data_IF_063699014254
#
_entry.id   IF_063699014254
#
_cell.length_a   1.000
_cell.length_b   1.000
_cell.length_c   1.000
_cell.angle_alpha   90.00
_cell.angle_beta   90.00
_cell.angle_gamma   90.00
#
_symmetry.space_group_name_H-M   'P 1'
#
loop_
_entity.id
_entity.type
_entity.pdbx_description
1 polymer ?
#
# COMPACT_ATOMS: atom_id res chain seq x y z
N UNK A 1 2.20 3.21 8.77
CA UNK A 1 2.43 2.82 9.69
C UNK A 1 1.41 2.13 11.14
N UNK A 2 0.80 3.08 11.60
CA UNK A 2 -0.70 2.35 12.32
C UNK A 2 -1.25 1.23 11.74
N UNK A 3 -1.80 1.96 10.80
CA UNK A 3 -2.47 0.84 9.64
C UNK A 3 -1.93 -0.40 9.32
N UNK A 4 -0.48 -0.46 8.94
CA UNK A 4 -0.19 -1.74 8.61
C UNK A 4 0.12 -2.63 9.73
N UNK A 5 0.27 -1.87 10.85
CA UNK A 5 0.67 -3.42 12.09
C UNK A 5 -0.91 -3.76 12.77
N UNK A 6 -2.02 -3.18 12.17
CA UNK A 6 -2.99 -4.04 12.51
C UNK A 6 -3.28 -5.53 12.71
N UNK A 7 -2.63 -6.05 11.68
CA UNK A 7 -2.86 -7.62 11.65
C UNK A 7 -1.73 -8.01 12.78
N UNK A 8 -0.70 -7.63 13.62
CA UNK A 8 0.04 -7.84 14.22
C UNK A 8 -0.88 -7.79 15.78
N UNK A 9 -1.85 -6.79 15.99
CA UNK A 9 -2.39 -6.46 17.03
C UNK A 9 -3.85 -6.81 16.71
N UNK A 10 -4.20 -7.70 16.08
CA UNK A 10 -5.59 -8.73 16.59
C UNK A 10 -5.04 -10.03 17.38
N UNK A 11 -6.04 -10.44 18.17
CA UNK A 11 -5.85 -11.63 18.65
C UNK A 11 -6.10 -12.82 17.71
N UNK A 12 -5.07 -13.46 17.76
CA UNK A 12 -4.86 -14.75 16.39
C UNK A 12 -5.93 -15.41 17.33
N UNK A 13 -6.95 -15.60 16.71
CA UNK A 13 -8.19 -16.67 17.00
C UNK A 13 -7.80 -18.01 15.90
N UNK A 14 -8.47 -19.45 16.78
CA UNK A 14 -8.21 -20.52 16.19
C UNK A 14 -9.00 -20.81 14.47
N UNK A 15 -8.96 -21.38 14.20
CA UNK A 15 -9.85 -21.94 13.00
C UNK A 15 -11.00 -21.78 13.49
N UNK A 16 -11.53 -22.07 14.26
CA UNK A 16 -13.36 -21.63 14.97
C UNK A 16 -13.50 -20.51 15.04
N UNK A 17 -12.79 -19.43 15.66
CA UNK A 17 -12.40 -18.15 16.41
C UNK A 17 -13.39 -16.84 15.29
N UNK A 18 -14.23 -17.32 14.90
CA UNK A 18 -14.58 -15.58 14.22
C UNK A 18 -14.60 -14.35 14.96
N UNK A 19 -13.97 -13.84 15.13
CA UNK A 19 -14.21 -12.15 15.45
C UNK A 19 -15.31 -11.71 14.82
N UNK A 20 -15.92 -10.80 15.03
CA UNK A 20 -17.09 -9.58 15.06
C UNK A 20 -16.28 -8.35 14.34
N UNK A 21 -15.02 -8.30 14.77
CA UNK A 21 -14.74 -6.65 14.74
C UNK A 21 -13.17 -6.76 14.18
N UNK A 22 -12.72 -8.28 13.80
CA UNK A 22 -11.38 -8.36 13.48
C UNK A 22 -10.79 -9.44 12.26
N UNK A 23 -10.52 -9.50 11.45
CA UNK A 23 -10.22 -10.78 10.69
C UNK A 23 -8.68 -10.54 10.10
N UNK A 24 -8.22 -11.70 9.63
CA UNK A 24 -6.76 -11.87 8.92
C UNK A 24 -5.41 -11.54 10.05
N UNK A 25 -5.60 -12.18 10.96
CA UNK A 25 -4.46 -11.35 12.20
C UNK A 25 -2.95 -12.55 11.11
N UNK A 26 -2.46 -11.90 11.35
CA UNK A 26 -1.07 -12.29 11.04
C UNK A 26 0.76 -11.57 11.50
N UNK A 27 1.42 -12.76 11.79
CA UNK A 27 2.81 -11.77 12.70
C UNK A 27 3.46 -11.07 11.74
N UNK A 28 4.43 -10.38 11.97
CA UNK A 28 5.63 -9.76 11.09
C UNK A 28 6.40 -10.46 10.40
N UNK A 29 6.64 -11.69 10.99
CA UNK A 29 7.71 -12.39 9.91
C UNK A 29 6.45 -13.10 8.83
N UNK A 30 5.31 -13.39 8.66
CA UNK A 30 4.10 -14.10 8.04
C UNK A 30 4.98 -13.06 6.58
N UNK A 31 4.13 -11.74 7.28
CA UNK A 31 4.09 -10.60 6.45
C UNK A 31 5.22 -10.68 5.23
N UNK A 32 6.36 -10.79 5.85
CA UNK A 32 7.93 -10.24 5.58
C UNK A 32 8.17 -11.24 4.38
N UNK A 33 7.79 -12.61 5.14
CA UNK A 33 8.16 -13.86 4.21
C UNK A 33 6.98 -13.79 2.90
N UNK A 34 6.06 -13.78 3.04
CA UNK A 34 4.90 -13.18 1.90
C UNK A 34 5.29 -12.37 0.72
N UNK A 35 5.62 -11.19 1.45
CA UNK A 35 6.09 -10.28 0.66
C UNK A 35 7.66 -10.45 -0.26
N UNK A 36 8.42 -10.77 0.52
CA UNK A 36 9.81 -10.97 0.42
C UNK A 36 10.44 -12.13 0.20
N UNK A 37 9.73 -13.33 0.69
CA UNK A 37 10.45 -14.30 0.17
C UNK A 37 9.54 -15.65 -0.80
N UNK A 38 8.35 -14.99 -1.37
CA UNK A 38 7.97 -15.89 -2.53
C UNK A 38 8.58 -15.19 -3.69
N UNK A 39 9.30 -16.22 -4.49
CA UNK A 39 10.04 -16.53 -6.05
C UNK A 39 11.19 -15.83 -6.28
N UNK A 40 10.58 -13.91 -5.84
CA UNK A 40 11.19 -12.73 -6.46
C UNK A 40 12.73 -12.31 -5.72
N UNK A 41 12.87 -12.94 -3.80
CA UNK A 41 13.00 -12.24 -3.07
C UNK A 41 13.16 -10.48 -3.15
N UNK A 42 12.09 -10.20 -3.49
CA UNK A 42 11.53 -8.82 -3.38
C UNK A 42 11.94 -7.82 -2.16
N UNK A 43 12.98 -7.35 -2.24
CA UNK A 43 12.96 -6.39 -0.76
C UNK A 43 12.41 -4.89 -0.54
N UNK A 44 11.71 -4.39 -1.58
CA UNK A 44 10.95 -3.41 -1.60
C UNK A 44 9.53 -3.71 -2.37
N UNK A 45 8.76 -3.08 -1.39
CA UNK A 45 7.56 -2.90 -2.05
C UNK A 45 6.67 -1.74 -2.13
N UNK A 46 5.58 -1.35 -3.38
CA UNK A 46 4.85 -0.81 -3.60
C UNK A 46 4.00 -0.43 -1.89
N UNK A 47 3.79 0.56 -1.75
CA UNK A 47 2.87 1.52 -0.46
C UNK A 47 2.04 1.98 -1.22
N UNK A 48 0.60 1.73 -1.34
CA UNK A 48 -0.54 2.38 -1.20
C UNK A 48 -1.49 2.51 0.02
N UNK A 49 -2.44 3.66 -0.66
CA UNK A 49 -3.40 4.27 0.50
C UNK A 49 -4.63 4.95 -0.39
N UNK A 50 -5.44 4.42 0.15
CA UNK A 50 -7.03 5.34 0.17
C UNK A 50 -7.41 5.93 1.89
N UNK A 51 -7.78 7.28 1.64
CA UNK A 51 -7.57 8.11 3.09
C UNK A 51 -8.60 9.58 2.68
N UNK A 52 -9.54 9.78 3.00
CA UNK A 52 -10.49 8.98 3.46
C UNK A 52 -10.65 7.91 2.39
N UNK A 53 -10.96 5.97 2.89
CA UNK A 53 -11.60 5.18 1.62
C UNK A 53 -13.04 5.38 1.18
N UNK A 54 -13.05 5.00 -0.01
CA UNK A 54 -14.13 5.16 -0.33
C UNK A 54 -15.23 4.52 0.29
N UNK A 55 -16.45 4.73 0.51
CA UNK A 55 -17.66 3.47 0.92
C UNK A 55 -17.53 2.88 -0.37
N UNK A 56 -18.10 1.08 0.23
CA UNK A 56 -17.54 -0.11 -0.34
C UNK A 56 -19.53 0.20 -1.30
N UNK A 57 -18.82 0.46 -2.60
CA UNK A 57 -20.62 0.71 -3.61
C UNK A 57 -20.35 -0.88 -4.24
N UNK A 58 -21.69 -2.03 -4.42
CA UNK A 58 -22.09 -2.39 -4.93
C UNK A 58 -22.59 -2.04 -6.30
N UNK A 59 -22.32 -0.87 -6.78
CA UNK A 59 -23.01 -0.24 -7.95
C UNK A 59 -21.83 -0.04 -8.67
N UNK A 60 -21.27 -0.22 -10.16
CA UNK A 60 -20.02 -0.37 -10.59
C UNK A 60 -20.21 1.16 -11.22
N UNK A 61 -20.54 2.60 -10.52
CA UNK A 61 -20.56 3.86 -11.03
C UNK A 61 -19.85 4.61 -10.61
N UNK A 62 -19.24 3.95 -9.20
CA UNK A 62 -18.46 4.88 -8.33
C UNK A 62 -17.06 3.76 -8.12
N UNK A 63 -15.98 4.97 -8.33
CA UNK A 63 -14.72 4.33 -8.16
C UNK A 63 -14.40 3.14 -7.16
N UNK A 64 -14.35 1.72 -7.88
CA UNK A 64 -13.58 0.75 -7.02
C UNK A 64 -12.98 1.15 -6.04
N UNK A 65 -13.13 0.15 -5.19
CA UNK A 65 -11.77 -0.05 -3.74
C UNK A 65 -10.44 0.36 -4.34
N UNK A 66 -10.13 -0.59 -5.35
CA UNK A 66 -8.30 -0.70 -6.00
C UNK A 66 -8.65 0.35 -6.43
N UNK A 67 -9.49 0.45 -7.03
CA UNK A 67 -9.08 2.08 -8.09
C UNK A 67 -8.99 3.21 -7.06
N UNK A 68 -9.38 3.35 -5.91
CA UNK A 68 -9.17 4.72 -5.06
C UNK A 68 -7.71 4.36 -4.69
N UNK A 69 -6.77 3.39 -4.25
CA UNK A 69 -5.55 3.51 -4.17
C UNK A 69 -4.29 4.10 -4.73
N UNK A 70 -3.86 4.98 -4.16
CA UNK A 70 -2.64 5.66 -4.68
C UNK A 70 -1.46 5.64 -3.84
N UNK A 71 -0.43 5.16 -4.84
CA UNK A 71 0.38 4.76 -4.57
C UNK A 71 1.26 5.91 -3.64
N UNK A 72 2.22 5.97 -2.66
CA UNK A 72 2.93 6.78 -1.83
C UNK A 72 4.67 6.25 -2.10
N UNK A 73 5.04 5.33 -2.74
CA UNK A 73 6.16 5.07 -3.40
C UNK A 73 6.41 5.96 -4.56
N UNK A 74 6.99 6.47 -4.87
CA UNK A 74 7.33 7.45 -6.13
C UNK A 74 7.96 6.61 -6.93
N UNK A 75 7.11 6.96 -8.22
CA UNK A 75 7.87 6.47 -9.65
C UNK A 75 7.51 5.10 -9.94
N UNK A 76 6.39 4.69 -9.47
CA UNK A 76 5.88 3.39 -9.32
C UNK A 76 5.04 3.02 -11.08
N UNK A 77 5.35 2.50 -11.73
CA UNK A 77 4.63 1.55 -13.12
C UNK A 77 3.09 1.68 -12.55
N UNK A 78 1.78 2.10 -12.96
CA UNK A 78 0.49 1.92 -13.47
C UNK A 78 0.30 0.77 -13.94
N UNK A 79 -0.82 -0.02 -13.74
CA UNK A 79 -1.27 -0.79 -14.85
C UNK A 79 -0.34 -1.86 -15.28
N UNK A 80 0.78 -2.11 -14.05
CA UNK A 80 1.17 -3.69 -14.67
C UNK A 80 1.12 -4.64 -14.28
N UNK A 81 0.71 -5.79 -15.47
CA UNK A 81 0.84 -7.06 -15.41
C UNK A 81 1.41 -7.74 -14.63
N UNK A 82 1.46 -8.43 -13.44
CA UNK A 82 2.47 -9.51 -13.18
C UNK A 82 2.00 -10.38 -12.27
N UNK A 83 2.09 -11.38 -12.91
CA UNK A 83 1.70 -12.96 -12.50
C UNK A 83 2.37 -13.41 -10.97
N UNK A 84 3.45 -12.89 -10.85
CA UNK A 84 3.90 -13.03 -9.29
C UNK A 84 3.75 -11.75 -8.75
N UNK A 85 3.06 -11.19 -8.16
CA UNK A 85 2.32 -10.04 -7.77
C UNK A 85 2.09 -10.70 -6.19
N UNK A 86 2.24 -10.51 -5.46
CA UNK A 86 1.78 -10.87 -3.88
C UNK A 86 1.78 -9.83 -2.91
N UNK A 87 0.80 -9.49 -2.13
CA UNK A 87 0.21 -8.06 -1.65
C UNK A 87 -0.46 -8.62 -0.67
N UNK A 88 -0.35 -7.40 0.43
CA UNK A 88 -1.01 -7.53 1.82
C UNK A 88 -1.90 -6.03 2.72
N UNK A 89 -3.17 -6.36 2.01
CA UNK A 89 -4.37 -4.98 2.45
C UNK A 89 -5.15 -4.95 3.79
N UNK A 90 -4.66 -3.97 4.41
CA UNK A 90 -5.45 -3.87 5.58
C UNK A 90 -6.49 -2.65 5.25
N UNK A 91 -7.60 -2.86 6.18
CA UNK A 91 -8.95 -2.14 5.62
C UNK A 91 -9.26 -2.11 7.52
N UNK A 92 -9.51 -0.42 7.58
CA UNK A 92 -10.15 0.04 8.80
C UNK A 92 -11.61 0.70 8.38
N UNK A 93 -13.04 0.59 9.52
CA UNK A 93 -13.75 1.06 9.58
C UNK A 93 -14.47 1.33 7.99
N UNK A 94 -14.53 0.59 7.32
CA UNK A 94 -15.23 0.30 6.13
C UNK A 94 -16.66 0.74 6.31
N UNK A 95 -17.08 1.65 4.94
CA UNK A 95 -18.29 2.15 5.18
C UNK A 95 -19.22 1.28 4.12
N UNK A 96 -20.00 1.26 4.25
CA UNK A 96 -20.93 0.97 2.94
C UNK A 96 -21.94 2.45 2.27
N UNK A 97 -22.62 2.28 1.07
CA UNK A 97 -23.04 3.17 0.32
C UNK A 97 -23.70 4.02 1.53
N UNK A 98 -24.59 3.38 2.55
CA UNK A 98 -25.56 4.14 3.37
C UNK A 98 -24.46 4.86 4.44
N UNK A 99 -23.38 5.03 4.17
CA UNK A 99 -23.04 5.28 5.64
C UNK A 99 -22.90 4.84 6.66
N UNK A 100 -22.93 3.72 6.73
CA UNK A 100 -23.05 2.37 7.81
C UNK A 100 -22.04 1.58 7.90
N UNK A 101 -21.92 1.30 9.10
CA UNK A 101 -20.21 0.45 9.13
C UNK A 101 -20.24 -0.82 8.47
N UNK A 102 -19.69 -0.87 7.35
CA UNK A 102 -19.28 -2.79 6.97
C UNK A 102 -19.08 -3.43 8.28
N UNK A 103 -19.78 -4.78 7.71
CA UNK A 103 -19.35 -5.94 8.15
C UNK A 103 -18.12 -6.33 7.48
N UNK A 104 -17.35 -7.47 8.22
CA UNK A 104 -15.88 -8.03 7.67
C UNK A 104 -16.77 -8.78 6.49
N UNK A 105 -17.44 -9.21 6.66
CA UNK A 105 -18.30 -10.35 4.99
C UNK A 105 -18.28 -9.64 4.22
N UNK A 106 -19.10 -8.36 4.23
CA UNK A 106 -19.37 -7.36 3.18
C UNK A 106 -17.93 -6.46 2.93
N UNK A 107 -16.87 -6.73 3.77
CA UNK A 107 -15.85 -5.97 2.97
C UNK A 107 -15.00 -6.88 2.72
N UNK A 108 -14.89 -8.65 2.41
CA UNK A 108 -14.46 -9.69 1.92
C UNK A 108 -14.68 -9.73 0.59
N UNK A 109 -15.84 -9.80 0.62
CA UNK A 109 -17.06 -9.85 -0.85
C UNK A 109 -16.08 -8.44 -1.99
N UNK A 110 -16.70 -7.31 -0.87
CA UNK A 110 -16.12 -6.16 -2.01
C UNK A 110 -14.61 -6.26 -2.95
N UNK A 111 -13.86 -6.68 -1.51
CA UNK A 111 -12.08 -6.82 -2.25
C UNK A 111 -12.55 -8.19 -3.07
N UNK A 112 -12.85 -9.19 -2.91
CA UNK A 112 -13.34 -9.82 -3.99
C UNK A 112 -13.80 -9.57 -5.64
N UNK A 113 -14.85 -9.21 -5.23
CA UNK A 113 -15.74 -8.12 -6.44
C UNK A 113 -14.51 -7.48 -7.17
N UNK A 114 -14.07 -6.49 -6.52
CA UNK A 114 -13.17 -5.26 -6.65
C UNK A 114 -11.73 -6.09 -7.84
N UNK A 115 -11.60 -7.09 -7.25
CA UNK A 115 -10.30 -8.74 -8.12
C UNK A 115 -11.19 -8.91 -9.04
N UNK A 116 -12.09 -9.67 -9.36
CA UNK A 116 -13.10 -9.79 -10.09
C UNK A 116 -13.08 -9.72 -11.32
N UNK A 117 -13.18 -8.19 -11.23
CA UNK A 117 -13.61 -6.92 -11.99
C UNK A 117 -12.03 -6.72 -12.49
N UNK A 118 -11.25 -6.84 -11.81
CA UNK A 118 -9.69 -5.85 -11.97
C UNK A 118 -9.22 -6.95 -13.63
N UNK A 119 -8.59 -6.54 -14.48
CA UNK A 119 -7.28 -6.63 -15.32
C UNK A 119 -6.53 -7.88 -14.68
N UNK A 120 -6.04 -7.41 -13.59
CA UNK A 120 -4.58 -8.18 -13.19
C UNK A 120 -5.38 -8.66 -11.76
N UNK A 121 -4.85 -9.82 -11.31
CA UNK A 121 -5.18 -10.21 -9.37
C UNK A 121 -3.14 -10.84 -9.50
N UNK A 122 -3.29 -10.43 -8.18
CA UNK A 122 -1.95 -10.87 -7.65
C UNK A 122 -2.08 -12.30 -7.18
N UNK A 123 -1.08 -13.37 -7.19
CA UNK A 123 -1.04 -14.05 -7.38
C UNK A 123 -1.29 -14.87 -5.74
N UNK A 124 -1.04 -14.11 -4.52
CA UNK A 124 -1.42 -14.10 -3.29
C UNK A 124 -1.66 -12.77 -2.76
N UNK A 125 -3.17 -12.68 -2.34
CA UNK A 125 -3.10 -11.29 -1.66
C UNK A 125 -3.73 -12.06 0.10
N UNK A 126 -3.02 -11.46 0.83
CA UNK A 126 -3.72 -11.33 2.21
C UNK A 126 -4.54 -9.96 2.80
N UNK A 127 -5.87 -10.32 3.28
CA UNK A 127 -6.27 -9.70 3.75
C UNK A 127 -7.04 -9.42 5.27
N UNK A 128 -6.31 -7.96 5.69
CA UNK A 128 -6.55 -7.70 7.27
C UNK A 128 -7.53 -6.34 7.76
N UNK A 129 -8.92 -6.89 8.40
CA UNK A 129 -10.21 -5.99 8.24
C UNK A 129 -10.21 -6.18 9.77
N UNK A 130 -10.01 -4.09 10.18
CA UNK A 130 -11.10 -3.92 11.38
C UNK A 130 -12.08 -3.25 10.98
N UNK A 131 -13.18 -3.32 11.73
CA UNK A 131 -14.60 -2.88 11.86
C UNK A 131 -14.37 -1.49 12.23
N UNK A 132 -13.19 -0.96 13.37
CA UNK A 132 -12.37 0.23 13.57
C UNK A 132 -12.42 1.41 12.76
N UNK A 133 -12.58 2.69 12.79
CA UNK A 133 -12.05 3.23 11.70
C UNK A 133 -10.75 3.85 12.13
N UNK A 134 -9.95 4.61 11.84
CA UNK A 134 -8.81 4.84 12.35
C UNK A 134 -9.30 6.41 13.42
N UNK A 135 -8.59 6.77 14.32
CA UNK A 135 -9.30 7.91 15.19
C UNK A 135 -8.10 8.74 14.40
N UNK A 136 -8.35 10.43 14.58
CA UNK A 136 -7.98 11.85 14.10
C UNK A 136 -7.61 11.84 14.99
N UNK A 137 -5.63 12.29 15.77
CA UNK A 137 -5.08 12.68 17.00
C UNK A 137 -5.99 13.84 17.03
N UNK A 138 -5.45 14.46 18.38
CA UNK A 138 -5.76 16.09 18.35
C UNK A 138 -4.21 16.65 19.27
N UNK A 139 -3.79 17.50 18.72
CA UNK A 139 -4.58 18.22 17.32
C UNK A 139 -3.95 18.06 15.83
N UNK A 140 -4.93 17.73 15.22
CA UNK A 140 -4.39 17.53 13.58
C UNK A 140 -4.87 18.40 12.43
N UNK A 141 -4.20 18.51 12.02
CA UNK A 141 -4.16 19.71 10.41
C UNK A 141 -5.36 19.67 9.84
N UNK A 142 -5.97 20.60 9.39
CA UNK A 142 -7.08 21.01 8.60
C UNK A 142 -6.91 20.16 7.13
N UNK A 143 -7.07 19.21 6.87
CA UNK A 143 -6.27 18.71 5.26
C UNK A 143 -7.52 18.32 4.84
N UNK A 144 -8.66 18.23 5.59
CA UNK A 144 -9.96 17.23 5.21
C UNK A 144 -11.08 18.41 4.55
N UNK A 145 -11.31 18.00 3.18
CA UNK A 145 -12.32 18.77 2.29
C UNK A 145 -13.88 18.84 3.08
N UNK A 146 -14.66 19.88 2.93
CA UNK A 146 -16.04 19.80 2.96
C UNK A 146 -16.83 18.76 2.27
N UNK A 147 -16.61 17.73 1.67
CA UNK A 147 -17.35 16.72 1.37
C UNK A 147 -17.06 15.58 2.10
N UNK A 148 -15.90 15.55 3.22
CA UNK A 148 -15.38 14.54 4.15
C UNK A 148 -16.60 14.47 5.37
N UNK A 149 -17.07 13.90 5.89
CA UNK A 149 -18.35 13.71 7.25
C UNK A 149 -17.42 13.76 8.22
N UNK A 150 -18.15 13.83 9.75
CA UNK A 150 -17.72 13.51 10.81
C UNK A 150 -16.62 12.48 11.04
N UNK A 151 -17.33 10.54 10.61
CA UNK A 151 -16.54 9.62 10.79
C UNK A 151 -15.81 9.56 9.47
N UNK A 152 -15.31 10.36 8.16
CA UNK A 152 -14.52 10.21 7.82
C UNK A 152 -14.92 9.74 5.95
N UNK A 153 -16.86 9.81 6.27
CA UNK A 153 -17.33 9.18 5.16
C UNK A 153 -17.47 10.24 3.94
N UNK A 154 -17.32 9.66 2.49
CA UNK A 154 -17.38 11.10 1.67
C UNK A 154 -18.77 10.96 1.24
N UNK A 155 -18.92 12.15 1.19
CA UNK A 155 -20.20 13.07 0.85
C UNK A 155 -20.87 13.27 -0.39
N UNK A 156 -21.57 12.83 -0.77
CA UNK A 156 -22.53 13.52 -2.31
C UNK A 156 -22.53 14.91 -2.32
N UNK A 157 -23.05 15.32 -1.19
CA UNK A 157 -22.85 17.03 -1.23
C UNK A 157 -21.91 17.51 -0.18
N UNK A 158 -21.49 18.54 -0.59
CA UNK A 158 -20.86 19.17 0.18
C UNK A 158 -21.47 19.81 1.73
N UNK A 159 -20.52 19.85 2.75
CA UNK A 159 -21.30 20.71 3.90
C UNK A 159 -20.99 21.78 3.68
N UNK A 160 -21.86 23.14 4.01
CA UNK A 160 -21.91 24.21 4.12
C UNK A 160 -20.60 25.04 5.27
N UNK A 161 -20.40 25.68 5.22
CA UNK A 161 -19.39 26.30 5.94
C UNK A 161 -18.05 26.31 5.65
N UNK A 162 -17.21 25.87 6.21
CA UNK A 162 -15.64 25.91 5.77
C UNK A 162 -15.34 24.81 4.73
N UNK A 163 -14.60 25.48 3.83
CA UNK A 163 -14.19 24.38 3.07
C UNK A 163 -12.74 23.52 3.45
N UNK A 164 -12.32 23.57 4.63
CA UNK A 164 -11.70 23.20 5.06
C UNK A 164 -11.88 22.57 6.47
N UNK A 165 -11.58 21.57 6.68
CA UNK A 165 -12.07 20.68 8.18
C UNK A 165 -10.88 19.73 8.52
N UNK A 166 -10.54 20.07 10.08
CA UNK A 166 -9.63 19.33 11.19
C UNK A 166 -10.11 18.48 11.78
N UNK A 167 -9.86 18.16 13.28
CA UNK A 167 -9.25 17.07 14.24
C UNK A 167 -10.93 17.39 15.16
N UNK A 168 -11.41 19.19 14.91
CA UNK A 168 -12.34 19.37 15.37
C UNK A 168 -13.83 18.89 14.70
N UNK A 169 -13.83 18.20 13.77
CA UNK A 169 -14.49 18.48 13.13
C UNK A 169 -15.29 17.04 12.31
N UNK A 170 -13.84 16.47 11.83
CA UNK A 170 -13.88 15.21 11.94
C UNK A 170 -13.18 14.24 12.38
N UNK A 171 -13.78 12.96 13.29
CA UNK A 171 -13.48 12.90 14.25
C UNK A 171 -12.13 11.26 14.17
N UNK A 172 -12.42 10.99 12.85
CA UNK A 172 -12.21 9.51 12.31
C UNK A 172 -12.12 9.41 10.88
N UNK A 173 -11.42 7.82 10.11
CA UNK A 173 -12.02 7.84 8.95
C UNK A 173 -11.14 6.60 8.22
N UNK A 174 -12.06 5.96 7.31
CA UNK A 174 -12.28 4.75 7.03
C UNK A 174 -11.08 4.68 5.98
N UNK A 175 -9.96 3.72 6.65
CA UNK A 175 -9.00 4.08 5.64
C UNK A 175 -8.42 2.35 5.05
N UNK A 176 -8.01 1.90 3.89
CA UNK A 176 -7.44 1.41 2.90
C UNK A 176 -5.60 1.29 2.98
N UNK A 177 -4.81 0.30 3.27
CA UNK A 177 -3.78 0.57 3.26
C UNK A 177 -3.00 -1.00 2.32
N UNK A 178 -2.15 -0.74 1.55
CA UNK A 178 -1.54 -1.97 0.74
C UNK A 178 -0.38 -1.79 0.58
N UNK A 179 0.12 -3.21 0.61
CA UNK A 179 1.72 -3.44 0.38
C UNK A 179 1.73 -4.20 -0.40
N UNK A 180 2.47 -3.90 -1.79
CA UNK A 180 2.41 -5.10 -3.10
C UNK A 180 3.96 -4.93 -3.55
N UNK A 181 4.48 -6.50 -2.82
CA UNK A 181 5.52 -7.13 -3.82
C UNK A 181 5.07 -6.94 -5.14
N UNK A 182 5.56 -6.25 -6.15
CA UNK A 182 5.76 -6.22 -8.13
C UNK A 182 6.45 -5.64 -8.46
N UNK A 183 7.01 -6.08 -9.66
CA UNK A 183 7.20 -5.63 -10.86
C UNK A 183 6.92 -4.22 -11.00
N UNK A 184 5.66 -3.37 -10.31
CA UNK A 184 5.61 -1.81 -10.62
C UNK A 184 6.48 -0.80 -10.18
N UNK A 185 7.68 -1.40 -8.92
CA UNK A 185 8.65 -0.92 -8.58
C UNK A 185 9.52 -0.64 -8.99
N UNK A 186 9.95 -0.90 -10.55
CA UNK A 186 11.13 -1.00 -10.69
C UNK A 186 11.66 0.04 -11.44
N UNK A 187 10.87 0.97 -11.76
CA UNK A 187 11.31 2.30 -12.68
C UNK A 187 11.55 2.97 -11.53
N UNK A 188 11.64 2.89 -10.08
CA UNK A 188 11.59 3.68 -8.84
C UNK A 188 13.03 2.82 -8.98
N UNK A 189 13.69 1.83 -8.43
CA UNK A 189 15.07 0.81 -8.28
C UNK A 189 15.90 1.58 -9.33
N UNK A 190 15.25 1.24 -10.76
CA UNK A 190 16.03 1.52 -11.79
C UNK A 190 17.10 2.81 -12.02
N UNK A 191 15.85 4.24 -11.12
CA UNK A 191 16.31 5.63 -11.28
C UNK A 191 16.99 6.12 -9.80
N UNK A 192 16.75 5.04 -9.04
CA UNK A 192 17.65 4.70 -7.38
C UNK A 192 19.11 3.96 -8.23
N UNK A 193 19.31 3.00 -8.82
CA UNK A 193 20.66 2.72 -9.35
C UNK A 193 21.39 3.64 -10.37
N UNK A 194 20.44 4.17 -10.98
CA UNK A 194 21.32 5.07 -12.14
C UNK A 194 21.91 6.58 -11.07
N UNK A 195 21.21 7.02 -10.08
CA UNK A 195 21.45 8.35 -9.48
C UNK A 195 22.80 7.59 -8.55
N UNK A 196 23.03 6.36 -8.29
CA UNK A 196 23.89 5.85 -7.00
C UNK A 196 25.06 5.63 -8.33
N UNK A 197 25.09 5.22 -8.99
CA UNK A 197 25.77 5.16 -10.50
C UNK A 197 26.46 6.26 -10.77
N UNK A 198 25.83 7.55 -11.24
CA UNK A 198 26.08 8.64 -11.48
C UNK A 198 26.81 9.48 -10.24
N UNK A 199 25.94 9.67 -9.14
CA UNK A 199 26.80 10.56 -7.75
C UNK A 199 27.71 10.01 -6.91
N UNK A 200 27.49 8.50 -7.11
CA UNK A 200 28.49 7.74 -5.74
C UNK A 200 29.73 6.80 -6.78
N UNK A 201 29.69 6.35 -7.79
CA UNK A 201 30.28 5.34 -7.72
C UNK A 201 31.14 5.66 -9.17
N UNK A 202 30.75 6.26 -9.83
CA UNK A 202 31.33 6.41 -11.50
C UNK A 202 32.81 7.75 -10.66
N UNK A 203 33.69 7.46 -11.99
CA UNK A 203 34.99 8.01 -11.42
C UNK A 203 34.82 9.42 -11.79
N UNK A 204 34.90 10.24 -10.89
CA UNK A 204 34.64 11.95 -10.86
C UNK A 204 33.50 12.42 -9.89
N UNK A 205 32.46 11.62 -9.52
CA UNK A 205 31.19 11.60 -9.06
C UNK A 205 31.26 12.51 -7.45
N UNK A 206 30.22 13.38 -8.52
CA UNK A 206 30.33 14.67 -7.40
C UNK A 206 29.75 14.61 -6.29
N UNK A 207 29.13 13.35 -6.07
CA UNK A 207 28.28 13.14 -4.73
C UNK A 207 29.42 11.71 -3.74
N UNK A 208 30.51 11.53 -4.47
CA UNK A 208 31.39 10.85 -3.60
C UNK A 208 32.55 11.30 -2.42
N UNK A 209 32.73 12.77 -2.11
CA UNK A 209 33.02 13.14 -0.89
C UNK A 209 31.48 13.69 0.00
N UNK A 210 30.81 13.53 -0.52
CA UNK A 210 29.61 13.59 0.28
C UNK A 210 29.38 12.67 0.80
N UNK A 211 29.43 11.06 0.44
CA UNK A 211 29.00 9.89 1.03
C UNK A 211 30.42 9.39 2.16
N UNK A 212 31.59 10.15 1.41
CA UNK A 212 32.62 9.90 2.16
C UNK A 212 32.43 10.75 3.70
N UNK A 213 31.91 11.75 3.59
CA UNK A 213 31.59 12.52 5.11
C UNK A 213 30.82 11.89 5.73
N UNK A 214 29.52 11.22 5.19
CA UNK A 214 28.70 11.01 5.75
C UNK A 214 29.22 9.61 6.10
N UNK A 215 30.29 8.86 6.21
CA UNK A 215 30.85 8.00 6.76
C UNK A 215 30.99 6.57 5.44
N UNK A 216 30.50 6.71 4.21
CA UNK A 216 30.45 5.38 3.99
C UNK A 216 32.28 5.47 2.93
N UNK A 217 32.21 4.53 2.95
CA UNK A 217 33.37 3.71 2.53
C UNK A 217 33.13 3.77 0.74
N UNK A 218 34.01 3.53 0.02
CA UNK A 218 33.66 3.67 -1.58
C UNK A 218 33.44 2.41 -2.10
N UNK A 219 33.85 1.08 -1.46
CA UNK A 219 33.64 -0.61 -1.14
C UNK A 219 32.42 -0.81 -0.85
N UNK A 220 31.72 -0.02 0.00
CA UNK A 220 30.64 -0.33 0.49
C UNK A 220 29.17 0.45 -0.55
N UNK A 221 29.70 1.74 -0.80
CA UNK A 221 28.99 2.51 -2.33
C UNK A 221 28.82 1.35 -3.39
N UNK A 222 29.66 0.79 -3.66
CA UNK A 222 30.21 -0.36 -4.93
C UNK A 222 29.57 -1.43 -4.43
N UNK A 223 29.04 -1.69 -2.96
CA UNK A 223 28.47 -2.98 -2.82
C UNK A 223 26.80 -2.44 -2.93
N UNK A 224 26.39 -1.67 -2.57
CA UNK A 224 24.84 -1.06 -2.80
C UNK A 224 24.10 -0.92 -3.68
N UNK A 225 25.69 -0.94 -4.81
CA UNK A 225 25.43 -0.78 -6.25
C UNK A 225 24.91 -1.83 -6.87
N UNK A 226 26.08 -2.88 -6.90
CA UNK A 226 25.73 -4.22 -6.88
C UNK A 226 24.53 -5.04 -6.56
N UNK A 227 24.11 -4.59 -5.36
CA UNK A 227 22.68 -5.07 -4.20
C UNK A 227 21.58 -4.41 -5.52
N UNK A 228 21.38 -3.11 -5.70
CA UNK A 228 20.76 -2.41 -6.20
C UNK A 228 20.34 -3.08 -7.64
N UNK A 229 21.69 -3.33 -8.58
CA UNK A 229 21.60 -3.91 -9.80
C UNK A 229 21.10 -5.00 -9.92
N UNK A 230 21.22 -6.35 -8.81
CA UNK A 230 20.91 -7.66 -8.68
C UNK A 230 19.07 -7.48 -8.01
N UNK A 231 19.02 -7.14 -7.19
CA UNK A 231 17.10 -6.38 -7.42
C UNK A 231 16.94 -6.25 -8.69
N UNK A 232 16.99 -5.15 -9.31
CA UNK A 232 16.52 -4.65 -10.80
C UNK A 232 16.25 -5.70 -12.42
N UNK A 233 17.26 -6.36 -11.87
CA UNK A 233 17.95 -7.86 -12.71
C UNK A 233 16.43 -8.70 -12.34
N UNK A 234 16.35 -9.29 -11.01
CA UNK A 234 15.41 -10.20 -11.03
C UNK A 234 14.40 -9.50 -10.98
N UNK A 235 13.90 -8.09 -11.02
CA UNK A 235 12.49 -7.96 -10.85
C UNK A 235 12.01 -7.88 -12.46
N UNK A 236 12.91 -7.57 -13.43
CA UNK A 236 12.87 -7.48 -14.78
C UNK A 236 11.63 -9.05 -15.53
N UNK A 237 10.81 -8.66 -15.97
CA UNK A 237 9.91 -9.46 -16.63
C UNK A 237 11.39 -10.34 -17.41
N UNK A 238 11.17 -11.59 -17.15
CA UNK A 238 11.81 -12.44 -18.41
C UNK A 238 11.09 -12.59 -19.49
N UNK A 239 10.97 -11.63 -20.27
CA UNK A 239 10.19 -11.79 -22.15
C UNK A 239 10.67 -13.58 -22.12
N UNK A 240 10.16 -14.31 -22.35
CA UNK A 240 10.39 -15.88 -22.40
C UNK A 240 10.90 -15.69 -24.14
N UNK A 241 11.91 -15.69 -24.54
CA UNK A 241 12.82 -16.19 -25.69
C UNK A 241 11.99 -17.38 -26.03
N UNK A 242 11.04 -17.86 -26.20
CA UNK A 242 10.16 -18.86 -27.18
C UNK A 242 9.77 -18.37 -27.94
N UNK A 243 10.80 -18.51 -28.98
CA UNK A 243 10.75 -18.41 -30.11
C UNK A 243 11.16 -19.79 -30.77
N UNK A 244 10.85 -20.89 -30.67
CA UNK A 244 10.89 -22.14 -31.89
C UNK A 244 10.50 -23.18 -31.57
#
# INVERSE_FOLDING_TARGET
MYSFSLPFRMKQSGPSAESICTSGALDMYGIVQMLAGQMRQNMVTVLDVAMPAPSLSVNQAQQSLLGSLQPLTPDVAEDVEDLHAVETMNIHGAVTSGSQRASIYEVKDAVQAAYDSSLTMPKFSHLSVATCPLPIPLPFPSIFGNMVGQHGELLETPISGSSSRGSLEVQSFPMVTRLRSSTAVLPFLESKLGNLRKFGIDRGALGAPLLQSWGFGKDEVEDMGETLSKLVVTLKPQYSSDSD
#
